data_IF_045562210647
#
_entry.id   IF_045562210647
#
_cell.length_a   1.000
_cell.length_b   1.000
_cell.length_c   1.000
_cell.angle_alpha   90.00
_cell.angle_beta   90.00
_cell.angle_gamma   90.00
#
_symmetry.space_group_name_H-M   'P 1'
#
loop_
_entity.id
_entity.type
_entity.pdbx_description
1 polymer ?
#
# COMPACT_ATOMS: atom_id res chain seq x y z
N UNK A 1 -14.79 11.81 18.15
CA UNK A 1 -14.94 10.94 16.87
C UNK A 1 -13.35 10.10 17.26
N UNK A 2 -14.13 8.95 17.41
CA UNK A 2 -13.30 7.84 17.67
C UNK A 2 -11.74 7.79 17.02
N UNK A 3 -10.74 7.61 17.45
CA UNK A 3 -9.55 7.87 16.57
C UNK A 3 -9.44 6.27 16.10
N UNK A 4 -10.64 5.25 15.96
CA UNK A 4 -10.71 4.00 15.14
C UNK A 4 -11.42 4.69 13.78
N UNK A 5 -12.36 5.75 13.45
CA UNK A 5 -12.59 5.87 12.29
C UNK A 5 -11.62 6.40 11.25
N UNK A 6 -10.72 7.40 11.81
CA UNK A 6 -9.50 7.70 10.47
C UNK A 6 -8.34 6.83 10.33
N UNK A 7 -8.04 5.41 11.47
CA UNK A 7 -7.89 4.59 10.99
C UNK A 7 -7.91 3.52 10.06
N UNK A 8 -8.88 3.46 10.31
CA UNK A 8 -9.96 2.32 9.40
C UNK A 8 -9.93 3.06 8.17
N UNK A 9 -10.13 4.35 7.84
CA UNK A 9 -9.98 5.24 6.43
C UNK A 9 -8.51 4.81 6.06
N UNK A 10 -7.80 5.43 7.00
CA UNK A 10 -6.34 5.18 6.17
C UNK A 10 -6.17 4.12 5.86
N UNK A 11 -6.09 3.14 6.42
CA UNK A 11 -5.81 1.33 6.18
C UNK A 11 -7.10 1.05 4.87
N UNK A 12 -7.98 1.34 4.76
CA UNK A 12 -8.63 1.10 3.51
C UNK A 12 -8.19 1.78 2.32
N UNK A 13 -8.11 3.14 2.63
CA UNK A 13 -7.32 3.91 1.13
C UNK A 13 -5.53 3.60 0.76
N UNK A 14 -4.63 2.78 1.76
CA UNK A 14 -3.58 2.16 1.58
C UNK A 14 -4.03 1.11 0.91
N UNK A 15 -4.82 0.37 1.32
CA UNK A 15 -5.33 -1.27 1.01
C UNK A 15 -5.60 -1.17 -0.66
N UNK A 16 -6.32 -0.11 -0.96
CA UNK A 16 -7.07 -0.05 -2.29
C UNK A 16 -5.59 0.43 -3.40
N UNK A 17 -4.93 1.44 -2.77
CA UNK A 17 -3.60 1.76 -3.57
C UNK A 17 -3.22 0.45 -3.99
N UNK A 18 -3.03 -0.59 -3.32
CA UNK A 18 -2.09 -1.59 -3.11
C UNK A 18 -2.72 -3.01 -3.80
N UNK A 19 -4.39 -2.90 -3.84
CA UNK A 19 -4.54 -4.06 -4.27
C UNK A 19 -5.00 -3.99 -5.66
N UNK A 20 -4.64 -2.89 -6.64
CA UNK A 20 -4.42 -3.03 -7.48
C UNK A 20 -3.88 -3.44 -8.31
N UNK A 21 -2.73 -4.14 -8.06
CA UNK A 21 -1.55 -4.86 -8.20
C UNK A 21 -2.46 -6.24 -8.30
N UNK A 22 -3.13 -7.16 -7.45
CA UNK A 22 -3.90 -7.83 -7.49
C UNK A 22 -4.80 -8.03 -7.86
N UNK A 23 -5.29 -7.14 -8.61
CA UNK A 23 -7.25 -6.76 -9.75
C UNK A 23 -7.11 -7.95 -10.43
N UNK A 24 -8.10 -8.45 -10.46
CA UNK A 24 -7.94 -9.30 -11.94
C UNK A 24 -8.30 -8.85 -13.15
N UNK A 25 -7.47 -9.69 -14.48
CA UNK A 25 -7.67 -9.05 -15.37
C UNK A 25 -9.17 -8.84 -16.00
N UNK A 26 -9.81 -7.97 -16.61
CA UNK A 26 -11.16 -8.62 -17.30
C UNK A 26 -11.40 -9.59 -17.97
N UNK A 27 -11.78 -10.46 -17.50
CA UNK A 27 -11.74 -12.02 -17.91
C UNK A 27 -13.55 -11.86 -18.01
N UNK A 28 -14.52 -12.70 -18.85
CA UNK A 28 -15.39 -12.64 -19.47
C UNK A 28 -16.57 -12.57 -17.92
N UNK A 29 -16.19 -12.19 -17.35
CA UNK A 29 -17.31 -12.43 -16.24
C UNK A 29 -18.22 -11.48 -16.08
N UNK A 30 -19.49 -11.46 -15.99
CA UNK A 30 -20.06 -10.46 -15.10
C UNK A 30 -20.24 -9.63 -14.32
N UNK A 31 -19.48 -9.79 -13.38
CA UNK A 31 -18.78 -9.21 -12.40
C UNK A 31 -17.88 -8.61 -12.48
N UNK A 32 -16.67 -8.59 -13.79
CA UNK A 32 -15.39 -8.06 -13.92
C UNK A 32 -16.05 -6.82 -14.86
N UNK A 33 -17.11 -6.86 -16.26
CA UNK A 33 -17.83 -5.82 -17.13
C UNK A 33 -18.15 -4.79 -15.84
N UNK A 34 -18.84 -5.20 -14.48
CA UNK A 34 -19.16 -3.83 -13.78
C UNK A 34 -18.42 -3.70 -13.22
N UNK A 35 -17.06 -3.98 -12.77
CA UNK A 35 -16.04 -3.52 -12.42
C UNK A 35 -15.17 -3.24 -13.20
N UNK A 36 -15.31 -2.51 -14.12
CA UNK A 36 -14.71 -2.46 -15.18
C UNK A 36 -13.09 -1.49 -15.36
N UNK A 37 -12.82 -1.47 -14.26
CA UNK A 37 -11.80 -0.35 -13.92
C UNK A 37 -11.12 -0.70 -12.34
N UNK A 38 -9.95 -0.72 -11.81
CA UNK A 38 -9.51 -0.90 -10.55
C UNK A 38 -9.24 0.77 -10.27
N UNK A 39 -9.46 0.81 -9.09
CA UNK A 39 -8.66 1.98 -8.67
C UNK A 39 -7.87 2.50 -9.17
N UNK A 40 -7.59 3.90 -10.27
CA UNK A 40 -6.16 4.15 -10.64
C UNK A 40 -5.42 4.49 -9.63
N UNK A 41 -3.91 5.08 -9.68
CA UNK A 41 -3.20 5.31 -9.02
C UNK A 41 -3.66 6.33 -8.44
N UNK A 42 -3.20 6.91 -7.18
CA UNK A 42 -2.77 7.51 -5.82
C UNK A 42 -3.27 9.01 -6.17
N UNK A 43 -3.04 9.22 -7.94
CA UNK A 43 -2.80 10.72 -8.38
C UNK A 43 -3.78 10.90 -9.59
N UNK A 44 -5.08 10.08 -9.77
CA UNK A 44 -6.14 9.63 -10.47
C UNK A 44 -7.42 10.55 -9.36
N UNK A 45 -8.18 11.23 -10.19
CA UNK A 45 -9.38 11.90 -9.58
C UNK A 45 -10.69 10.89 -9.33
N UNK A 46 -10.16 9.87 -9.64
CA UNK A 46 -11.21 8.83 -9.29
C UNK A 46 -11.50 7.92 -7.52
N UNK A 47 -9.95 8.16 -7.82
CA UNK A 47 -8.91 6.81 -6.54
C UNK A 47 -9.24 8.47 -5.38
N UNK A 48 -9.12 9.83 -6.04
CA UNK A 48 -9.23 11.08 -4.35
C UNK A 48 -10.71 10.95 -4.50
N UNK A 49 -11.73 10.76 -5.45
CA UNK A 49 -13.23 10.38 -5.24
C UNK A 49 -13.96 9.27 -4.84
N UNK A 50 -13.07 8.31 -4.30
CA UNK A 50 -13.38 7.10 -3.68
C UNK A 50 -13.22 7.33 -2.40
N UNK A 51 -11.43 7.73 -2.21
CA UNK A 51 -11.26 7.93 -0.93
C UNK A 51 -11.91 8.99 0.25
N UNK A 52 -12.48 9.82 -0.57
CA UNK A 52 -13.12 10.46 0.26
C UNK A 52 -14.44 10.39 0.34
N UNK A 53 -15.38 9.40 -0.32
CA UNK A 53 -16.35 8.65 0.13
C UNK A 53 -16.19 7.28 1.13
N UNK A 54 -15.07 6.74 1.00
CA UNK A 54 -14.65 6.22 2.36
C UNK A 54 -14.17 6.77 3.59
N UNK A 55 -13.74 8.03 3.27
CA UNK A 55 -13.86 9.36 4.47
C UNK A 55 -15.27 9.11 5.23
N UNK A 56 -16.45 9.29 4.13
CA UNK A 56 -17.76 9.81 4.54
C UNK A 56 -18.04 8.42 5.07
N UNK A 57 -18.04 7.09 4.83
CA UNK A 57 -18.52 6.12 4.81
C UNK A 57 -18.04 5.77 6.99
N UNK A 58 -16.48 6.04 6.87
CA UNK A 58 -16.01 5.87 8.24
C UNK A 58 -16.38 7.00 9.21
N UNK A 59 -17.22 8.28 8.59
CA UNK A 59 -17.42 9.04 9.63
C UNK A 59 -16.22 10.07 9.93
N UNK A 60 -15.17 10.50 8.85
CA UNK A 60 -13.86 11.14 8.91
C UNK A 60 -13.97 12.92 8.58
N UNK A 61 -14.24 13.83 9.64
CA UNK A 61 -14.60 14.97 9.20
C UNK A 61 -13.70 15.66 8.25
N UNK A 62 -14.04 16.38 7.34
CA UNK A 62 -13.94 17.13 6.07
C UNK A 62 -12.01 17.80 6.37
N UNK A 63 -12.24 18.25 7.54
CA UNK A 63 -10.96 19.33 7.75
C UNK A 63 -9.44 18.29 8.18
N UNK A 64 -9.68 16.58 7.84
CA UNK A 64 -8.87 15.61 7.82
C UNK A 64 -8.01 15.47 6.41
N UNK A 65 -9.15 15.87 5.48
CA UNK A 65 -8.55 15.24 3.88
C UNK A 65 -7.49 16.35 3.21
N UNK A 66 -7.00 15.63 2.89
CA UNK A 66 -6.00 16.61 2.01
C UNK A 66 -6.95 17.56 0.67
N UNK A 67 -6.77 18.83 0.70
CA UNK A 67 -7.24 19.38 -0.82
C UNK A 67 -9.32 19.53 -0.65
N UNK A 68 -9.53 19.46 0.73
CA UNK A 68 -10.80 19.95 1.26
C UNK A 68 -11.82 20.86 0.97
N UNK A 69 -11.19 21.47 0.18
CA UNK A 69 -11.60 23.23 -0.26
C UNK A 69 -12.82 22.69 -1.12
N UNK A 70 -13.55 21.37 -1.67
CA UNK A 70 -14.67 22.13 -2.88
C UNK A 70 -15.03 20.26 -2.99
N UNK A 71 -14.87 19.63 -2.28
CA UNK A 71 -15.76 18.18 -2.26
C UNK A 71 -16.96 17.99 -2.53
N UNK A 72 -17.42 17.77 -3.34
CA UNK A 72 -18.93 17.65 -3.65
C UNK A 72 -19.22 15.76 -3.31
N UNK A 73 -19.67 16.01 -2.16
CA UNK A 73 -19.74 14.90 -1.03
C UNK A 73 -21.86 14.18 -2.12
N UNK A 74 -21.95 14.65 -3.53
CA UNK A 74 -23.15 13.96 -3.71
C UNK A 74 -22.33 13.19 -4.92
N UNK A 75 -22.19 11.66 -4.09
CA UNK A 75 -21.66 10.10 -5.01
C UNK A 75 -22.93 9.36 -5.33
N UNK A 76 -24.34 10.07 -5.47
CA UNK A 76 -25.16 9.20 -6.41
C UNK A 76 -24.91 8.76 -7.63
N UNK A 77 -25.13 7.34 -8.08
CA UNK A 77 -24.89 6.73 -9.09
C UNK A 77 -23.34 6.24 -9.43
N UNK A 78 -22.46 6.77 -8.03
CA UNK A 78 -21.19 5.92 -7.74
C UNK A 78 -21.18 4.80 -6.48
N UNK A 79 -21.39 5.03 -5.70
CA UNK A 79 -22.10 4.36 -4.22
C UNK A 79 -22.08 2.78 -4.96
N UNK A 80 -22.36 2.69 -5.66
CA UNK A 80 -22.40 0.86 -5.59
C UNK A 80 -21.63 0.39 -6.35
N UNK A 81 -20.43 1.06 -7.07
CA UNK A 81 -19.30 0.70 -7.63
C UNK A 81 -18.43 1.03 -6.53
N UNK A 82 -18.54 2.49 -5.72
CA UNK A 82 -17.39 2.50 -4.64
C UNK A 82 -18.02 1.31 -3.86
N UNK A 83 -19.04 0.86 -3.24
CA UNK A 83 -18.90 -0.25 -2.59
C UNK A 83 -18.41 -1.79 -2.98
N UNK A 84 -18.54 -2.17 -4.54
CA UNK A 84 -17.82 -3.33 -4.99
C UNK A 84 -16.47 -2.85 -4.69
N UNK A 85 -15.98 -1.77 -5.25
CA UNK A 85 -14.27 -1.75 -4.86
C UNK A 85 -13.89 -1.92 -3.28
N UNK A 86 -14.66 -1.43 -2.45
CA UNK A 86 -14.58 -2.01 -1.39
C UNK A 86 -14.39 -3.06 -0.85
N UNK A 87 -15.66 -4.06 -0.77
CA UNK A 87 -15.83 -5.34 -0.99
C UNK A 87 -14.48 -6.21 -1.60
N UNK A 88 -13.77 -5.81 -2.79
CA UNK A 88 -12.86 -6.54 -3.60
C UNK A 88 -11.95 -6.31 -2.81
N UNK A 89 -11.11 -5.00 -2.74
CA UNK A 89 -10.22 -4.58 -1.90
C UNK A 89 -10.23 -5.51 -0.38
N UNK A 90 -10.79 -5.00 0.60
CA UNK A 90 -10.90 -6.07 1.58
C UNK A 90 -10.80 -7.54 0.93
N UNK A 91 -10.91 -8.23 0.16
CA UNK A 91 -10.87 -9.50 0.02
C UNK A 91 -9.31 -9.81 -0.51
N UNK A 92 -8.38 -9.03 -1.55
CA UNK A 92 -7.17 -9.08 -1.65
C UNK A 92 -6.20 -8.58 -0.64
N UNK A 93 -6.79 -7.52 0.77
CA UNK A 93 -5.99 -7.32 1.90
C UNK A 93 -6.32 -8.44 2.67
N UNK A 94 -6.93 -8.91 2.97
CA UNK A 94 -6.87 -10.38 3.49
C UNK A 94 -6.54 -11.67 3.13
N UNK A 95 -6.19 -11.97 1.76
CA UNK A 95 -5.91 -12.73 0.86
C UNK A 95 -4.27 -12.48 1.00
N UNK A 96 -4.25 -11.60 0.57
CA UNK A 96 -2.78 -11.30 0.73
C UNK A 96 -1.67 -10.70 2.00
N UNK A 97 -2.58 -10.72 2.87
CA UNK A 97 -1.92 -10.19 3.99
C UNK A 97 -1.20 -8.74 4.25
N UNK A 98 -2.06 -7.48 3.67
CA UNK A 98 -1.52 -6.16 3.60
C UNK A 98 -1.11 -5.94 5.34
N UNK A 99 0.19 -4.92 5.60
CA UNK A 99 1.03 -5.27 6.19
C UNK A 99 0.84 -3.35 6.54
N UNK A 100 0.25 -2.65 6.86
CA UNK A 100 1.05 -0.95 6.73
C UNK A 100 1.69 -0.50 8.11
N UNK A 101 2.97 -1.02 7.78
CA UNK A 101 4.00 -0.16 8.85
C UNK A 101 3.69 0.94 9.77
N UNK A 102 3.50 1.94 9.01
CA UNK A 102 2.88 3.60 9.21
C UNK A 102 2.25 3.28 10.32
N UNK A 103 0.60 2.59 10.10
CA UNK A 103 -0.27 2.48 10.17
C UNK A 103 -0.21 1.21 12.17
N UNK A 104 0.06 0.31 11.70
CA UNK A 104 0.87 -0.48 12.43
C UNK A 104 1.73 0.36 14.08
N UNK A 105 2.76 1.34 13.27
CA UNK A 105 3.20 1.64 14.48
C UNK A 105 3.50 3.42 14.58
N UNK A 106 2.07 3.97 14.35
CA UNK A 106 1.88 4.97 14.21
C UNK A 106 2.59 6.20 15.32
N UNK A 107 3.01 6.02 16.67
CA UNK A 107 3.63 6.38 17.47
C UNK A 107 4.69 6.59 17.06
N UNK A 108 5.32 5.50 16.17
CA UNK A 108 6.86 5.36 16.08
C UNK A 108 7.19 6.50 14.79
N UNK A 109 6.31 6.63 13.83
CA UNK A 109 5.93 7.68 12.90
C UNK A 109 5.67 8.97 12.84
N UNK A 110 4.71 9.14 13.72
CA UNK A 110 3.48 10.27 13.66
C UNK A 110 3.15 10.65 14.96
N UNK A 111 4.22 10.49 16.50
CA UNK A 111 4.02 11.05 17.24
C UNK A 111 4.72 11.66 17.67
N UNK A 112 3.71 12.64 18.54
CA UNK A 112 3.55 14.10 19.07
C UNK A 112 4.76 15.23 19.40
N UNK A 113 5.62 14.02 19.72
CA UNK A 113 6.88 14.48 20.46
C UNK A 113 8.19 15.40 19.15
N UNK A 114 7.68 14.47 17.67
CA UNK A 114 8.46 14.71 16.71
C UNK A 114 8.21 15.91 15.72
N UNK A 115 6.96 16.66 16.18
CA UNK A 115 6.49 18.03 15.17
C UNK A 115 6.28 17.68 13.94
N UNK A 116 6.45 18.22 13.08
CA UNK A 116 5.87 18.38 11.17
C UNK A 116 7.21 17.04 10.81
N UNK A 117 7.95 16.45 11.20
CA UNK A 117 9.14 15.54 11.10
C UNK A 117 8.19 14.28 11.31
N UNK A 118 8.27 13.37 9.97
CA UNK A 118 7.81 11.97 9.95
C UNK A 118 9.09 11.22 10.45
N UNK A 119 8.67 10.67 11.73
CA UNK A 119 9.83 9.35 12.26
C UNK A 119 10.22 8.00 11.45
N UNK A 120 10.96 7.09 12.02
CA UNK A 120 11.32 6.23 11.61
C UNK A 120 11.53 5.23 12.88
N UNK A 121 11.76 3.80 11.93
CA UNK A 121 12.18 2.91 13.26
C UNK A 121 13.67 3.06 13.16
N UNK A 122 14.16 2.78 14.84
CA UNK A 122 15.57 3.48 14.75
C UNK A 122 16.17 2.28 14.75
N UNK A 123 15.92 1.10 14.73
CA UNK A 123 16.97 -0.10 13.66
C UNK A 123 16.10 -1.03 13.47
N UNK A 124 16.15 -1.68 12.24
CA UNK A 124 15.76 -3.27 11.85
C UNK A 124 16.81 -4.09 11.60
N UNK A 125 16.72 -5.53 11.85
CA UNK A 125 17.09 -6.41 12.06
C UNK A 125 16.26 -7.50 11.52
N UNK A 126 16.81 -8.10 10.56
CA UNK A 126 16.11 -9.54 9.75
C UNK A 126 17.06 -10.37 9.21
N UNK A 127 16.36 -11.73 8.77
CA UNK A 127 17.30 -12.59 7.83
C UNK A 127 15.49 -12.20 6.75
N UNK A 128 15.76 -11.90 5.43
CA UNK A 128 14.53 -11.98 4.50
C UNK A 128 14.54 -13.60 3.96
N UNK A 129 13.67 -13.41 3.30
CA UNK A 129 13.90 -14.50 2.93
C UNK A 129 14.43 -14.43 1.03
N UNK A 130 15.61 -15.58 0.95
CA UNK A 130 16.81 -15.72 -0.29
C UNK A 130 16.10 -16.02 -1.09
N UNK A 131 15.18 -15.45 -2.11
CA UNK A 131 15.00 -15.80 -3.23
C UNK A 131 15.52 -15.11 -4.59
N UNK A 132 15.40 -15.24 -5.32
CA UNK A 132 16.24 -14.86 -6.46
C UNK A 132 15.06 -13.95 -7.67
N UNK A 133 15.61 -13.02 -7.89
CA UNK A 133 14.53 -12.31 -8.67
C UNK A 133 13.54 -13.08 -9.83
N UNK A 134 14.31 -14.17 -10.41
CA UNK A 134 13.86 -15.09 -11.91
C UNK A 134 12.50 -15.57 -10.86
N UNK A 135 12.50 -16.31 -9.94
CA UNK A 135 12.01 -17.43 -9.15
C UNK A 135 11.14 -16.68 -8.35
N UNK A 136 10.69 -14.94 -7.90
CA UNK A 136 9.49 -14.56 -7.48
C UNK A 136 8.17 -14.47 -7.69
N UNK A 137 7.68 -14.97 -9.37
CA UNK A 137 6.76 -15.37 -9.76
C UNK A 137 6.08 -16.57 -10.05
N UNK A 138 7.02 -17.00 -9.79
CA UNK A 138 6.60 -18.87 -9.79
C UNK A 138 6.45 -19.24 -8.28
N UNK A 139 7.51 -18.25 -7.12
CA UNK A 139 6.87 -18.83 -5.44
C UNK A 139 6.13 -18.14 -4.82
N UNK A 140 5.73 -16.64 -5.40
CA UNK A 140 4.76 -16.12 -5.38
C UNK A 140 3.52 -15.82 -6.47
N UNK A 141 3.62 -14.85 -6.93
CA UNK A 141 2.31 -14.47 -8.05
C UNK A 141 3.18 -13.52 -9.08
N UNK A 142 2.89 -13.91 -10.05
CA UNK A 142 3.45 -12.65 -11.27
C UNK A 142 3.04 -11.06 -10.99
N UNK A 143 1.91 -10.83 -10.01
CA UNK A 143 1.32 -9.09 -9.92
C UNK A 143 2.30 -8.74 -8.66
N UNK A 144 2.63 -10.18 -7.25
CA UNK A 144 3.81 -9.84 -6.71
C UNK A 144 4.95 -9.24 -6.97
N UNK A 145 5.61 -10.11 -7.98
CA UNK A 145 6.53 -9.89 -8.92
C UNK A 145 6.39 -8.34 -9.55
N UNK A 146 5.62 -7.56 -10.10
CA UNK A 146 5.03 -6.69 -10.79
C UNK A 146 5.46 -5.63 -10.26
N UNK A 147 4.35 -5.75 -8.82
CA UNK A 147 4.55 -5.09 -7.92
C UNK A 147 5.82 -4.18 -6.81
N UNK A 148 6.59 -5.16 -6.98
CA UNK A 148 8.13 -5.08 -6.01
C UNK A 148 8.99 -4.22 -7.19
N UNK A 149 8.53 -4.73 -8.26
CA UNK A 149 9.43 -3.95 -9.28
C UNK A 149 9.29 -2.59 -9.55
N UNK A 150 7.56 -1.99 -9.54
CA UNK A 150 7.32 -0.41 -9.96
C UNK A 150 7.67 0.06 -8.64
N UNK A 151 7.24 -0.71 -7.24
CA UNK A 151 7.55 0.22 -6.08
C UNK A 151 8.58 0.66 -5.97
N UNK A 152 9.52 -0.48 -5.90
CA UNK A 152 11.06 -0.07 -5.36
C UNK A 152 12.17 -0.25 -6.73
N UNK A 153 11.11 -0.26 -7.67
CA UNK A 153 12.58 0.31 -9.01
C UNK A 153 13.94 -0.59 -9.31
N UNK A 154 12.85 -1.99 -8.69
CA UNK A 154 13.55 -3.00 -8.62
C UNK A 154 13.65 -3.58 -10.71
N UNK A 155 15.63 -4.38 -10.72
CA UNK A 155 15.22 -4.87 -12.29
C UNK A 155 15.31 -6.37 -11.96
N UNK A 156 14.82 -6.51 -13.55
CA UNK A 156 14.01 -7.97 -13.46
C UNK A 156 15.32 -9.23 -12.84
N UNK A 157 16.27 -9.46 -11.85
CA UNK A 157 16.61 -10.22 -11.38
C UNK A 157 16.92 -10.06 -10.02
N UNK A 158 16.51 -8.74 -9.52
CA UNK A 158 16.89 -7.97 -8.28
C UNK A 158 15.89 -9.40 -7.14
N UNK A 159 16.85 -9.72 -5.87
CA UNK A 159 17.01 -10.92 -5.18
C UNK A 159 15.61 -10.65 -4.13
N UNK A 160 15.07 -10.77 -3.54
CA UNK A 160 13.72 -10.69 -2.83
C UNK A 160 14.56 -10.27 -1.38
N UNK A 161 15.48 -10.28 -1.20
CA UNK A 161 15.79 -9.90 0.30
C UNK A 161 16.39 -8.58 -0.21
N UNK A 162 16.99 -7.90 -1.16
CA UNK A 162 17.38 -6.33 -2.04
C UNK A 162 15.46 -5.43 -1.54
N UNK A 163 14.76 -6.15 -1.55
CA UNK A 163 13.57 -5.58 -1.89
C UNK A 163 13.02 -5.18 -0.01
N UNK A 164 13.29 -5.95 0.96
CA UNK A 164 13.41 -5.91 2.40
C UNK A 164 14.81 -5.03 2.90
N UNK A 165 15.65 -5.32 1.76
CA UNK A 165 16.35 -4.15 2.81
C UNK A 165 15.75 -2.84 2.08
N UNK A 166 15.22 -2.14 1.10
CA UNK A 166 14.78 -0.71 0.42
C UNK A 166 13.77 -0.52 1.23
N UNK A 167 12.55 -1.60 1.60
CA UNK A 167 11.62 -1.26 2.35
C UNK A 167 11.72 -1.06 3.81
N UNK A 168 12.95 -1.35 4.42
CA UNK A 168 13.92 -1.43 5.99
C UNK A 168 14.17 0.24 5.93
N UNK A 169 14.98 0.29 4.60
CA UNK A 169 15.84 1.51 4.60
C UNK A 169 14.41 2.74 4.66
N UNK A 170 13.58 2.85 3.78
CA UNK A 170 12.49 3.70 3.79
C UNK A 170 11.54 3.67 4.80
N UNK A 171 11.52 3.37 5.97
CA UNK A 171 10.63 3.03 7.44
C UNK A 171 12.11 3.27 8.38
N UNK A 172 13.25 3.68 8.66
CA UNK A 172 14.18 3.72 8.90
C UNK A 172 14.20 5.38 9.35
N UNK A 173 14.18 5.94 10.82
CA UNK A 173 14.71 7.12 10.98
C UNK A 173 16.28 7.83 10.72
N UNK A 174 16.71 8.95 10.40
CA UNK A 174 17.56 9.58 10.11
C UNK A 174 18.66 9.14 11.36
N UNK A 175 19.59 8.63 11.09
CA UNK A 175 20.70 7.90 11.79
C UNK A 175 20.46 6.38 12.51
N UNK A 176 19.17 6.08 12.31
CA UNK A 176 18.83 4.48 12.11
C UNK A 176 19.96 3.35 11.84
N UNK A 177 19.45 2.15 11.73
CA UNK A 177 20.22 0.91 11.27
C UNK A 177 19.82 -0.24 10.68
N UNK A 178 20.33 -1.09 9.93
CA UNK A 178 19.63 -1.63 9.22
C UNK A 178 20.92 -3.29 8.96
N UNK A 179 20.54 -4.39 10.01
CA UNK A 179 21.26 -5.34 10.17
C UNK A 179 20.50 -6.30 9.51
N UNK A 180 20.81 -6.66 8.07
CA UNK A 180 20.16 -8.06 7.37
C UNK A 180 20.95 -8.96 7.21
N UNK A 181 20.54 -10.39 7.35
CA UNK A 181 21.15 -11.49 6.47
C UNK A 181 21.24 -11.53 5.29
N UNK A 182 22.14 -11.65 4.28
CA UNK A 182 22.00 -11.44 2.88
C UNK A 182 23.03 -12.74 2.45
N UNK A 183 21.86 -12.79 1.35
CA UNK A 183 23.29 -13.54 0.59
C UNK A 183 24.32 -12.37 -0.68
N UNK A 184 25.80 -13.08 -0.95
CA UNK A 184 26.64 -12.41 -1.55
C UNK A 184 26.44 -11.81 -2.78
N UNK A 185 25.32 -12.31 -3.67
CA UNK A 185 25.27 -11.07 -4.64
C UNK A 185 24.31 -9.72 -4.52
N UNK A 186 24.16 -9.66 -3.41
CA UNK A 186 23.57 -8.05 -2.99
C UNK A 186 24.78 -7.27 -3.39
N UNK A 187 26.22 -7.93 -2.22
CA UNK A 187 27.30 -7.24 -2.44
C UNK A 187 28.16 -6.51 -4.07
N UNK A 188 27.81 -7.92 -5.15
CA UNK A 188 27.90 -7.99 -6.56
C UNK A 188 27.37 -6.89 -7.68
N UNK A 189 26.77 -5.80 -6.92
CA UNK A 189 25.92 -4.99 -7.91
C UNK A 189 25.60 -4.97 -9.25
N UNK A 190 24.27 -5.98 -9.18
CA UNK A 190 23.47 -6.07 -10.63
C UNK A 190 22.27 -6.34 -9.82
N UNK A 191 21.82 -5.71 -8.35
CA UNK A 191 20.52 -5.36 -8.05
C UNK A 191 20.16 -4.14 -7.99
#
# INVERSE_FOLDING_TARGET
LSSDGRLSWAREVLDASIAMWWWPDPVDDEFNQRMADPPVPLASWEFNRYATWLAYECGVEDDVLPNHTNMNHNFSGEESRFRLIRAHTENIANEQFFYHWQLEFAEVFFGAERGDSMGGISAAIGNPPFLGGTKISGASSVEFAKFLRSEYSGKGKTDLAAYFYRLSFDNIEEGGRVGMVATNSIGQGAT
#
